data_IF_034749336332
#
_entry.id   IF_034749336332
#
_cell.length_a   1.000
_cell.length_b   1.000
_cell.length_c   1.000
_cell.angle_alpha   90.00
_cell.angle_beta   90.00
_cell.angle_gamma   90.00
#
_symmetry.space_group_name_H-M   'P 1'
#
loop_
_entity.id
_entity.type
_entity.pdbx_description
1 polymer ?
#
# COMPACT_ATOMS: atom_id res chain seq x y z
N UNK A 1 -21.01 5.20 6.11
CA UNK A 1 -19.80 5.95 5.67
C UNK A 1 -18.30 6.17 6.31
N UNK A 2 -18.28 6.80 7.80
CA UNK A 2 -17.47 6.80 8.92
C UNK A 2 -17.11 5.53 8.94
N UNK A 3 -18.18 4.62 9.59
CA UNK A 3 -17.81 3.42 10.46
C UNK A 3 -17.23 2.57 9.19
N UNK A 4 -17.65 2.42 7.73
CA UNK A 4 -16.62 1.65 6.69
C UNK A 4 -15.28 2.13 6.76
N UNK A 5 -15.02 3.48 6.68
CA UNK A 5 -13.51 3.96 6.55
C UNK A 5 -12.62 3.39 7.47
N UNK A 6 -13.44 3.69 9.42
CA UNK A 6 -12.66 3.15 10.24
C UNK A 6 -12.66 1.39 9.70
N UNK A 7 -13.83 0.65 9.83
CA UNK A 7 -13.23 -0.71 9.50
C UNK A 7 -12.49 -1.07 8.24
N UNK A 8 -12.19 -0.45 7.48
CA UNK A 8 -10.95 -0.46 6.05
C UNK A 8 -9.64 -0.07 6.76
N UNK A 9 -9.47 0.73 7.64
CA UNK A 9 -8.20 0.83 8.76
C UNK A 9 -7.67 -0.57 9.85
N UNK A 10 -8.58 -0.75 9.91
CA UNK A 10 -8.60 -2.04 11.15
C UNK A 10 -7.95 -3.57 10.49
N UNK A 11 -8.80 -3.35 8.96
CA UNK A 11 -8.98 -4.62 8.38
C UNK A 11 -7.24 -4.47 7.63
N UNK A 12 -6.57 -3.42 7.09
CA UNK A 12 -5.43 -3.31 6.70
C UNK A 12 -4.75 -3.63 7.59
N UNK A 13 -4.40 -3.00 9.14
CA UNK A 13 -3.36 -3.29 9.66
C UNK A 13 -3.46 -4.99 9.83
N UNK A 14 -4.99 -5.05 10.48
CA UNK A 14 -5.15 -6.95 10.61
C UNK A 14 -4.74 -7.75 9.81
N UNK A 15 -4.68 -7.72 8.39
CA UNK A 15 -4.22 -8.56 7.26
C UNK A 15 -2.47 -8.31 7.26
N UNK A 16 -1.63 -6.89 7.70
CA UNK A 16 -0.44 -6.51 7.43
C UNK A 16 -0.30 -7.81 8.80
N UNK A 17 -0.62 -7.66 9.94
CA UNK A 17 -0.22 -8.12 10.98
C UNK A 17 -0.19 -9.45 10.99
N UNK A 18 -1.35 -10.62 10.09
CA UNK A 18 -1.74 -11.93 9.83
C UNK A 18 -0.27 -12.50 8.95
N UNK A 19 -0.29 -11.87 8.09
CA UNK A 19 1.16 -12.27 7.05
C UNK A 19 2.69 -11.66 7.39
N UNK A 20 2.68 -11.45 9.16
CA UNK A 20 3.90 -10.70 9.52
C UNK A 20 4.45 -10.09 8.49
N UNK A 21 4.06 -9.36 7.71
CA UNK A 21 4.83 -8.15 7.00
C UNK A 21 4.80 -7.20 7.67
N UNK A 22 6.34 -6.88 7.84
CA UNK A 22 6.73 -5.38 8.42
C UNK A 22 7.04 -4.42 7.43
N UNK A 23 6.52 -3.08 7.97
CA UNK A 23 6.70 -1.89 7.30
C UNK A 23 7.89 -1.54 7.79
N UNK A 24 9.03 -1.59 6.91
CA UNK A 24 10.23 -1.19 7.51
C UNK A 24 10.71 0.18 7.37
N UNK A 25 9.74 0.80 6.68
CA UNK A 25 10.28 2.90 6.73
C UNK A 25 8.85 3.14 7.98
N UNK A 26 9.83 3.48 8.80
CA UNK A 26 9.16 4.37 9.84
C UNK A 26 8.38 5.47 10.35
N UNK A 27 8.39 6.24 9.10
CA UNK A 27 7.94 7.16 9.20
C UNK A 27 5.96 6.25 8.85
N UNK A 28 6.38 5.18 8.04
CA UNK A 28 4.63 4.39 7.96
C UNK A 28 4.63 3.91 9.11
N UNK A 29 5.24 3.26 10.11
CA UNK A 29 4.91 2.51 11.08
C UNK A 29 3.80 3.89 12.43
N UNK A 30 4.98 5.15 12.17
CA UNK A 30 4.19 6.12 13.14
C UNK A 30 2.70 6.81 12.66
N UNK A 31 3.06 6.63 11.43
CA UNK A 31 1.70 7.11 11.16
C UNK A 31 0.43 5.92 11.54
N UNK A 32 0.53 4.08 11.10
CA UNK A 32 -0.06 3.33 11.42
C UNK A 32 -0.29 3.38 13.27
N UNK A 33 0.95 3.59 13.97
CA UNK A 33 0.33 3.94 15.52
C UNK A 33 -0.55 4.98 15.98
N UNK A 34 -0.28 6.06 15.38
CA UNK A 34 -0.96 7.18 15.90
C UNK A 34 -3.03 6.91 15.33
N UNK A 35 -2.63 6.28 13.78
CA UNK A 35 -3.69 6.23 12.97
C UNK A 35 -4.90 5.43 14.54
N UNK A 36 -3.64 4.09 14.57
CA UNK A 36 -4.26 3.32 15.65
C UNK A 36 -5.08 3.46 17.40
N UNK A 37 -3.85 5.04 17.55
CA UNK A 37 -4.48 5.66 18.76
C UNK A 37 -5.71 6.24 18.68
N UNK A 38 -6.24 7.37 17.57
CA UNK A 38 -6.83 7.96 17.26
C UNK A 38 -8.27 7.45 16.60
N UNK A 39 -8.19 6.43 16.15
CA UNK A 39 -9.10 5.94 15.23
C UNK A 39 -11.01 5.64 15.90
N UNK A 40 -10.73 5.57 16.88
CA UNK A 40 -11.67 5.38 18.09
C UNK A 40 -12.88 6.50 18.55
N UNK A 41 -11.59 7.72 18.01
CA UNK A 41 -12.16 9.10 18.78
C UNK A 41 -13.42 9.88 17.71
N UNK A 42 -14.04 10.27 18.62
CA UNK A 42 -15.14 10.73 17.72
C UNK A 42 -15.39 12.30 17.03
N UNK A 43 -15.56 12.38 15.93
CA UNK A 43 -15.49 13.09 14.99
C UNK A 43 -13.85 13.41 14.90
N UNK A 44 -12.69 12.54 15.21
CA UNK A 44 -11.40 12.43 14.32
C UNK A 44 -11.35 11.94 13.00
N UNK A 45 -10.69 13.08 12.15
CA UNK A 45 -10.75 12.80 10.49
C UNK A 45 -9.16 12.60 10.51
N UNK A 46 -8.62 11.42 10.09
CA UNK A 46 -7.62 11.00 9.78
C UNK A 46 -6.86 11.42 8.74
N UNK A 47 -6.99 12.31 7.27
CA UNK A 47 -6.87 13.26 6.67
C UNK A 47 -6.54 14.82 7.17
N UNK A 48 -7.36 15.48 8.08
CA UNK A 48 -6.97 16.67 8.81
C UNK A 48 -5.69 16.40 9.48
N UNK A 49 -6.26 15.23 10.35
CA UNK A 49 -4.90 15.24 11.84
C UNK A 49 -3.72 15.40 10.71
N UNK A 50 -3.37 14.14 9.87
CA UNK A 50 -2.20 13.81 9.35
C UNK A 50 -1.12 15.29 7.79
N UNK A 51 -2.37 15.70 7.65
CA UNK A 51 -2.49 17.23 6.88
C UNK A 51 -1.54 18.38 7.81
N UNK A 52 -1.96 18.40 9.29
CA UNK A 52 -1.73 19.16 9.92
C UNK A 52 -0.78 18.84 10.90
N UNK A 53 -0.11 17.58 10.62
CA UNK A 53 0.69 16.82 11.63
C UNK A 53 2.06 17.66 12.04
N UNK A 54 2.81 17.89 13.50
CA UNK A 54 3.76 18.49 13.48
C UNK A 54 5.02 18.14 13.19
N UNK A 55 4.97 16.76 12.15
CA UNK A 55 5.96 16.16 11.61
C UNK A 55 5.74 16.88 10.18
N UNK A 56 6.89 16.99 10.00
CA UNK A 56 6.74 17.73 8.20
C UNK A 56 6.72 16.62 7.43
N UNK A 57 7.48 15.91 7.82
CA UNK A 57 7.40 14.76 6.25
C UNK A 57 5.94 13.65 6.85
N UNK A 58 4.97 13.93 7.72
CA UNK A 58 3.66 12.98 7.36
C UNK A 58 2.86 14.16 6.83
N UNK A 59 3.01 15.13 7.34
CA UNK A 59 2.28 16.42 6.51
C UNK A 59 2.80 16.51 5.15
N UNK A 60 3.56 16.83 4.64
CA UNK A 60 4.20 16.65 3.73
C UNK A 60 3.77 15.40 2.64
N UNK A 61 3.37 13.90 3.20
CA UNK A 61 3.09 12.71 2.20
C UNK A 61 1.75 13.26 3.03
N UNK A 62 0.91 13.40 3.37
CA UNK A 62 -0.66 13.21 3.82
C UNK A 62 -0.91 14.55 2.99
N UNK A 63 -0.51 15.49 2.51
CA UNK A 63 -0.87 16.54 1.58
C UNK A 63 -0.64 16.29 -0.11
N UNK A 64 0.61 15.51 -0.19
CA UNK A 64 0.82 15.10 -1.57
C UNK A 64 -0.20 13.48 -1.72
N UNK A 65 -0.59 12.88 -1.04
CA UNK A 65 -1.98 11.77 -1.11
C UNK A 65 -3.34 12.43 -1.04
N UNK A 66 -3.24 13.01 -0.68
CA UNK A 66 -4.39 14.20 -1.11
C UNK A 66 -5.01 14.95 -2.18
N UNK A 67 -3.46 15.42 -2.48
CA UNK A 67 -3.58 16.22 -4.09
C UNK A 67 -3.86 14.83 -4.94
N UNK A 68 -2.95 14.23 -4.95
CA UNK A 68 -3.17 12.73 -6.28
C UNK A 68 -4.71 12.42 -6.03
N UNK A 69 -5.29 12.43 -5.49
CA UNK A 69 -6.68 11.86 -5.70
C UNK A 69 -7.58 12.87 -5.96
N UNK A 70 -7.52 14.51 -5.96
CA UNK A 70 -8.25 15.34 -6.47
C UNK A 70 -7.58 15.67 -8.13
N UNK A 71 -6.03 14.85 -8.29
CA UNK A 71 -5.51 14.90 -9.52
C UNK A 71 -6.49 13.89 -10.62
N UNK A 72 -6.64 12.71 -10.21
CA UNK A 72 -7.49 11.28 -10.27
C UNK A 72 -8.79 11.92 -10.50
N UNK A 73 -9.53 12.17 -10.05
CA UNK A 73 -11.05 12.13 -10.13
C UNK A 73 -11.03 13.71 -11.15
N UNK A 74 -10.60 14.74 -11.43
CA UNK A 74 -10.38 15.40 -12.51
C UNK A 74 -10.17 14.80 -13.44
N UNK A 75 -9.14 14.07 -14.02
CA UNK A 75 -9.17 13.26 -15.01
C UNK A 75 -9.63 12.67 -15.28
N UNK A 76 -10.63 11.78 -14.20
CA UNK A 76 -12.22 10.71 -15.02
C UNK A 76 -13.05 11.57 -15.40
N UNK A 77 -13.42 12.85 -14.83
CA UNK A 77 -14.17 13.43 -15.14
C UNK A 77 -14.07 14.53 -16.04
N UNK A 78 -12.89 14.71 -16.77
CA UNK A 78 -12.70 15.20 -17.77
C UNK A 78 -12.90 14.27 -19.18
N UNK A 79 -12.56 12.90 -19.02
CA UNK A 79 -12.43 11.58 -19.86
C UNK A 79 -13.90 11.65 -20.14
N UNK A 80 -15.12 11.31 -19.17
CA UNK A 80 -16.63 11.21 -19.34
C UNK A 80 -16.93 12.23 -19.66
N UNK A 81 -16.68 13.56 -19.89
CA UNK A 81 -16.92 14.73 -20.55
C UNK A 81 -16.71 14.69 -21.84
N UNK A 82 -15.37 14.29 -22.22
CA UNK A 82 -14.80 14.04 -23.77
C UNK A 82 -15.58 12.53 -24.65
N UNK A 83 -15.89 12.13 -23.68
CA UNK A 83 -16.90 11.29 -24.91
C UNK A 83 -18.59 11.13 -24.82
N UNK A 84 -18.73 12.34 -24.74
CA UNK A 84 -20.70 12.26 -25.16
C UNK A 84 -21.45 11.07 -24.51
N UNK A 85 -21.11 10.50 -23.45
CA UNK A 85 -22.36 9.29 -23.13
C UNK A 85 -22.83 10.11 -22.10
N UNK A 86 -23.74 10.48 -22.73
CA UNK A 86 -25.04 11.21 -21.13
C UNK A 86 -26.12 9.83 -21.23
N UNK A 87 -25.63 8.96 -20.44
CA UNK A 87 -26.60 7.64 -20.05
C UNK A 87 -26.17 8.00 -18.30
N UNK A 88 -27.06 8.58 -17.64
CA UNK A 88 -27.15 8.19 -15.87
C UNK A 88 -27.07 6.28 -16.25
N UNK A 89 -25.87 5.80 -15.94
CA UNK A 89 -25.42 4.87 -15.33
C UNK A 89 -25.18 5.20 -13.87
N UNK A 90 -26.16 4.57 -13.40
CA UNK A 90 -25.94 4.40 -11.71
C UNK A 90 -24.52 3.92 -11.35
N UNK A 91 -23.28 4.99 -11.19
CA UNK A 91 -22.21 4.99 -10.68
C UNK A 91 -22.14 4.47 -9.41
N UNK A 92 -21.62 3.16 -9.48
CA UNK A 92 -21.49 2.75 -7.78
C UNK A 92 -20.83 3.74 -7.11
N UNK A 93 -21.37 3.93 -6.00
CA UNK A 93 -20.99 5.11 -5.24
C UNK A 93 -19.33 4.94 -4.49
N UNK A 94 -18.64 5.93 -4.27
CA UNK A 94 -17.13 5.76 -3.84
C UNK A 94 -17.23 4.53 -2.42
N UNK A 95 -18.20 5.19 -2.19
CA UNK A 95 -18.47 3.58 -0.75
C UNK A 95 -18.80 2.36 -1.28
N UNK A 96 -19.45 2.37 -2.32
CA UNK A 96 -19.58 0.51 -2.76
C UNK A 96 -18.45 0.41 -3.01
N UNK A 97 -17.29 0.95 -3.93
CA UNK A 97 -15.79 0.33 -4.33
C UNK A 97 -14.92 0.49 -3.43
N UNK A 98 -15.12 1.06 -1.73
CA UNK A 98 -14.11 0.80 -1.36
C UNK A 98 -13.22 -0.20 -0.97
N UNK A 99 -14.35 -1.50 -0.72
CA UNK A 99 -13.50 -2.68 -0.16
C UNK A 99 -12.87 -3.28 -1.18
N UNK A 100 -13.07 -3.41 -2.45
CA UNK A 100 -12.27 -3.87 -3.81
C UNK A 100 -10.77 -2.89 -3.82
N UNK A 101 -11.11 -1.93 -3.65
CA UNK A 101 -9.89 -0.59 -3.95
C UNK A 101 -9.03 -0.99 -2.52
N UNK A 102 -9.72 -0.77 -1.20
CA UNK A 102 -8.80 -1.52 -0.23
C UNK A 102 -8.09 -2.76 -0.60
N UNK A 103 -8.70 -4.13 -0.64
CA UNK A 103 -8.06 -5.10 -1.05
C UNK A 103 -7.04 -5.02 -2.28
N UNK A 104 -7.40 -4.29 -3.20
CA UNK A 104 -6.59 -4.25 -4.34
C UNK A 104 -4.86 -3.13 -3.94
N UNK A 105 -5.23 -2.00 -3.10
CA UNK A 105 -3.89 -1.25 -2.31
C UNK A 105 -3.39 -2.07 -1.49
N UNK A 106 -3.84 -3.06 -0.82
CA UNK A 106 -3.17 -3.62 0.43
C UNK A 106 -2.00 -4.99 -0.42
N UNK A 107 -2.70 -5.56 -1.50
CA UNK A 107 -2.10 -6.50 -2.69
C UNK A 107 -0.76 -5.88 -3.14
N UNK A 108 -1.39 -4.62 -3.36
CA UNK A 108 -0.14 -3.84 -4.01
C UNK A 108 1.09 -3.75 -3.15
N UNK A 109 0.69 -3.65 -1.72
CA UNK A 109 1.33 -3.12 -0.55
C UNK A 109 2.12 -3.79 -0.90
N UNK A 110 1.52 -5.20 -0.70
CA UNK A 110 2.41 -6.10 -0.33
C UNK A 110 3.59 -6.94 -1.46
N UNK A 111 3.21 -6.69 -2.59
CA UNK A 111 3.77 -6.59 -3.57
C UNK A 111 5.13 -5.41 -3.72
N UNK A 112 4.95 -4.53 -3.21
CA UNK A 112 6.37 -3.72 -3.49
C UNK A 112 7.07 -4.20 -1.71
N UNK A 113 6.61 -4.66 -0.98
CA UNK A 113 7.40 -5.15 0.08
C UNK A 113 8.22 -6.35 -0.18
N UNK A 114 7.97 -7.13 -1.12
CA UNK A 114 8.54 -8.41 -1.15
C UNK A 114 9.60 -8.14 -2.33
N UNK A 115 9.32 -7.25 -3.68
CA UNK A 115 10.17 -6.49 -4.33
C UNK A 115 11.28 -6.55 -3.56
N UNK A 116 10.96 -5.27 -2.91
CA UNK A 116 12.06 -4.62 -2.02
C UNK A 116 12.93 -5.59 -1.36
N UNK A 117 12.25 -7.05 -0.67
CA UNK A 117 12.77 -7.74 0.25
C UNK A 117 13.59 -8.30 -0.79
N UNK A 118 13.10 -8.92 -1.86
CA UNK A 118 14.37 -9.47 -3.27
C UNK A 118 15.13 -8.64 -3.41
N UNK A 119 15.13 -7.76 -3.44
CA UNK A 119 16.18 -6.66 -4.32
C UNK A 119 16.98 -6.63 -3.37
N UNK A 120 17.13 -6.53 -1.62
CA UNK A 120 17.77 -6.12 -0.63
C UNK A 120 18.22 -7.47 -0.40
N UNK A 121 18.15 -9.03 -0.57
CA UNK A 121 18.72 -10.05 -0.49
C UNK A 121 19.22 -10.40 -2.02
N UNK A 122 19.43 -10.13 -2.79
CA UNK A 122 20.32 -9.57 -3.97
C UNK A 122 21.34 -8.83 -3.92
N UNK A 123 21.35 -7.74 -3.14
CA UNK A 123 22.28 -6.69 -2.79
C UNK A 123 22.99 -7.86 -1.82
N UNK A 124 22.53 -8.10 -0.72
CA UNK A 124 23.38 -9.00 0.09
C UNK A 124 24.09 -9.78 -0.18
N UNK A 125 23.22 -11.26 -1.23
CA UNK A 125 23.83 -11.87 -1.69
C UNK A 125 24.93 -11.79 -2.38
N UNK A 126 25.20 -10.72 -2.96
CA UNK A 126 26.55 -9.76 -3.83
C UNK A 126 27.67 -9.75 -2.73
N UNK A 127 27.34 -8.89 -2.12
CA UNK A 127 28.20 -8.99 -0.78
C UNK A 127 28.58 -10.02 0.11
N UNK A 128 28.13 -11.01 0.20
CA UNK A 128 28.28 -11.97 0.72
C UNK A 128 29.46 -13.63 -0.13
N UNK A 129 28.86 -12.77 -1.20
CA UNK A 129 30.15 -13.49 -2.51
C UNK A 129 31.13 -12.78 -2.65
N UNK A 130 30.78 -11.63 -2.08
CA UNK A 130 32.58 -10.97 -2.42
C UNK A 130 33.67 -11.01 -1.27
N UNK A 131 32.56 -11.81 0.09
CA UNK A 131 33.36 -11.80 1.43
C UNK A 131 33.71 -13.46 1.59
N UNK A 132 33.30 -14.18 0.45
CA UNK A 132 33.49 -15.53 0.75
C UNK A 132 32.66 -16.25 1.96
N UNK A 133 31.50 -15.65 2.28
CA UNK A 133 30.50 -16.21 3.62
C UNK A 133 29.39 -17.10 3.08
N UNK A 134 29.92 -18.28 2.88
CA UNK A 134 29.21 -19.36 2.45
C UNK A 134 27.97 -19.90 3.24
N UNK A 135 27.94 -19.22 4.49
CA UNK A 135 26.50 -19.36 5.27
C UNK A 135 25.48 -18.36 5.01
N UNK A 136 26.26 -17.33 4.88
CA UNK A 136 24.70 -16.18 4.03
C UNK A 136 25.07 -16.63 2.80
N UNK A 137 25.55 -16.71 1.99
CA UNK A 137 24.72 -17.31 0.69
C UNK A 137 24.04 -18.54 0.90
N UNK A 138 24.25 -19.77 1.59
CA UNK A 138 23.29 -20.68 1.40
C UNK A 138 21.87 -20.17 2.14
N UNK A 139 22.01 -19.16 3.09
CA UNK A 139 20.70 -19.20 3.85
C UNK A 139 19.48 -18.56 2.72
N UNK A 140 20.31 -17.03 2.30
CA UNK A 140 19.65 -16.48 1.47
C UNK A 140 19.23 -17.51 0.06
N UNK A 141 19.81 -18.12 -0.41
CA UNK A 141 19.54 -19.41 -1.49
C UNK A 141 18.47 -20.02 -1.12
N UNK A 142 18.49 -20.35 0.05
CA UNK A 142 17.09 -21.49 0.93
C UNK A 142 15.71 -20.21 0.78
N UNK A 143 15.96 -18.90 1.08
CA UNK A 143 14.53 -18.26 1.50
C UNK A 143 14.47 -17.66 -0.38
N UNK A 144 15.26 -17.12 -0.70
CA UNK A 144 14.86 -16.39 -2.56
C UNK A 144 13.81 -17.38 -2.95
N UNK A 145 13.95 -18.77 -3.38
CA UNK A 145 12.37 -19.43 -3.75
C UNK A 145 11.39 -18.97 -3.08
N UNK A 146 11.62 -18.81 -2.14
CA UNK A 146 9.87 -18.67 -1.35
C UNK A 146 9.27 -17.52 -1.40
N UNK A 147 10.05 -16.53 -1.42
CA UNK A 147 9.81 -15.13 -2.00
C UNK A 147 9.25 -14.59 -3.40
N UNK A 148 10.16 -15.16 -3.98
CA UNK A 148 9.66 -15.16 -5.93
C UNK A 148 8.29 -15.91 -5.63
N UNK A 149 8.12 -16.99 -4.97
CA UNK A 149 6.68 -17.58 -5.37
C UNK A 149 5.45 -16.88 -5.03
N UNK A 150 5.67 -15.70 -3.49
CA UNK A 150 4.70 -15.07 -2.91
C UNK A 150 4.71 -14.08 -4.26
N UNK A 151 5.54 -13.43 -4.45
CA UNK A 151 5.29 -12.44 -5.46
C UNK A 151 4.46 -12.98 -6.76
N UNK A 152 5.04 -14.39 -7.22
CA UNK A 152 4.29 -14.40 -8.24
C UNK A 152 2.48 -14.73 -8.12
N UNK A 153 2.30 -15.27 -6.89
CA UNK A 153 0.84 -15.41 -6.40
C UNK A 153 0.66 -13.62 -6.46
N UNK A 154 1.12 -12.54 -5.85
CA UNK A 154 0.50 -11.66 -5.79
C UNK A 154 0.32 -11.24 -7.07
N UNK A 155 1.20 -10.80 -8.30
CA UNK A 155 0.93 -10.78 -9.40
C UNK A 155 0.02 -11.49 -9.89
N UNK A 156 -0.27 -12.48 -9.90
CA UNK A 156 -1.35 -13.72 -10.37
C UNK A 156 -3.28 -12.33 -9.61
N UNK A 157 -2.84 -12.45 -8.24
CA UNK A 157 -3.91 -11.60 -7.44
C UNK A 157 -4.32 -10.38 -8.29
N UNK A 158 -3.06 -9.69 -8.82
CA UNK A 158 -3.07 -8.28 -8.84
C UNK A 158 -3.93 -8.21 -10.89
N UNK A 159 -3.89 -9.39 -11.24
CA UNK A 159 -4.17 -9.65 -12.48
C UNK A 159 -3.18 -9.57 -13.93
N UNK A 160 -2.62 -9.91 -13.59
CA UNK A 160 -0.94 -9.49 -14.35
C UNK A 160 -0.54 -8.00 -15.11
N UNK A 161 -1.30 -7.07 -14.28
CA UNK A 161 -1.47 -5.92 -14.75
C UNK A 161 0.25 -4.96 -13.93
N UNK A 162 1.12 -5.66 -13.27
CA UNK A 162 2.03 -5.32 -13.08
C UNK A 162 2.91 -5.11 -14.40
N UNK A 163 3.43 -3.50 -14.32
CA UNK A 163 4.52 -3.73 -15.16
C UNK A 163 5.84 -3.36 -14.74
N UNK A 164 6.60 -4.27 -15.12
CA UNK A 164 7.71 -4.31 -14.89
C UNK A 164 8.71 -3.45 -14.88
N UNK A 165 8.91 -2.83 -14.10
CA UNK A 165 10.18 -1.22 -14.62
C UNK A 165 11.81 -1.80 -14.49
#
# INVERSE_FOLDING_TARGET
SEDQIVRAGEYIISELHRDNVDVDNALYQLIMEEYMAHYKEPNWVAATYFQYHPNGDISQLAVNMLADKYQLSRMYAKQMVSENVVKEVDMPSDVDMLPDMVQRMLLELKYTIVNERIDTMQTMLKEAQMRDDWELIRTILEQQPVLIDIRQQLCKALGNRVILH
#
